data_IF_567976269849
#
_entry.id   IF_567976269849
#
_cell.length_a   1.000
_cell.length_b   1.000
_cell.length_c   1.000
_cell.angle_alpha   90.00
_cell.angle_beta   90.00
_cell.angle_gamma   90.00
#
_symmetry.space_group_name_H-M   'P 1'
#
loop_
_entity.id
_entity.type
_entity.pdbx_description
1 polymer ?
#
# COMPACT_ATOMS: atom_id res chain seq x y z
N UNK A 1 -5.71 -15.28 -9.26
CA UNK A 1 -5.10 -13.96 -9.06
C UNK A 1 -6.12 -12.90 -9.66
N UNK A 2 -6.03 -11.30 -9.45
CA UNK A 2 -6.70 -10.80 -9.58
C UNK A 2 -7.14 -10.24 -11.15
N UNK A 3 -6.58 -10.42 -12.09
CA UNK A 3 -6.41 -10.22 -13.48
C UNK A 3 -7.32 -11.55 -13.79
N UNK A 4 -7.82 -12.53 -13.04
CA UNK A 4 -9.04 -13.28 -13.80
C UNK A 4 -7.83 -14.67 -14.19
N UNK A 5 -6.62 -14.64 -13.48
CA UNK A 5 -5.66 -16.29 -13.89
C UNK A 5 -6.45 -16.96 -12.05
N UNK A 6 -6.74 -18.39 -12.83
CA UNK A 6 -7.09 -19.18 -11.96
C UNK A 6 -6.15 -19.35 -10.23
N UNK A 7 -6.88 -19.69 -9.36
CA UNK A 7 -6.19 -19.79 -7.78
C UNK A 7 -5.52 -20.70 -7.89
N UNK A 8 -5.81 -21.75 -8.49
CA UNK A 8 -4.77 -23.44 -8.64
C UNK A 8 -3.42 -23.14 -9.98
N UNK A 9 -3.51 -22.17 -10.56
CA UNK A 9 -2.70 -21.96 -12.07
C UNK A 9 -1.34 -22.35 -11.51
N UNK A 10 -0.77 -23.15 -12.24
CA UNK A 10 0.70 -23.57 -11.76
C UNK A 10 1.82 -22.92 -11.62
N UNK A 11 1.20 -21.37 -12.02
CA UNK A 11 2.69 -20.26 -12.07
C UNK A 11 2.49 -19.65 -10.60
N UNK A 12 1.08 -19.52 -10.21
CA UNK A 12 0.92 -18.95 -9.15
C UNK A 12 1.13 -19.87 -7.92
N UNK A 13 0.90 -21.13 -8.00
CA UNK A 13 1.40 -22.18 -6.58
C UNK A 13 2.45 -22.17 -6.65
N UNK A 14 3.60 -22.44 -8.14
CA UNK A 14 4.84 -22.17 -7.81
C UNK A 14 5.89 -21.05 -6.96
N UNK A 15 4.98 -19.54 -7.06
CA UNK A 15 5.47 -18.33 -6.35
C UNK A 15 4.74 -18.81 -4.89
N UNK A 16 3.78 -19.17 -4.35
CA UNK A 16 3.36 -19.30 -3.31
C UNK A 16 4.39 -20.38 -2.60
N UNK A 17 4.88 -21.05 -3.40
CA UNK A 17 5.83 -22.68 -2.79
C UNK A 17 7.02 -21.70 -2.28
N UNK A 18 7.53 -20.87 -3.18
CA UNK A 18 8.81 -20.13 -3.02
C UNK A 18 8.63 -18.80 -1.95
N UNK A 19 7.38 -18.59 -1.69
CA UNK A 19 7.07 -17.52 -1.03
C UNK A 19 6.83 -18.18 0.62
N UNK A 20 6.53 -18.93 0.53
CA UNK A 20 6.04 -19.45 2.10
C UNK A 20 7.39 -20.79 2.21
N UNK A 21 8.11 -20.60 1.85
CA UNK A 21 9.60 -20.97 2.02
C UNK A 21 10.83 -20.05 2.81
N UNK A 22 10.10 -18.75 2.26
CA UNK A 22 10.53 -17.87 2.94
C UNK A 22 10.05 -16.69 4.58
N UNK A 23 9.31 -17.64 5.09
CA UNK A 23 8.51 -16.88 6.13
C UNK A 23 9.75 -17.04 7.21
N UNK A 24 9.97 -16.37 8.22
CA UNK A 24 10.75 -15.79 8.66
C UNK A 24 10.41 -16.75 10.16
N UNK A 25 11.16 -17.84 11.01
CA UNK A 25 11.03 -18.41 12.14
C UNK A 25 11.77 -18.02 13.28
N UNK A 26 12.93 -17.30 12.76
CA UNK A 26 13.70 -16.30 13.87
C UNK A 26 13.56 -15.64 14.48
N UNK A 27 13.64 -14.97 15.76
CA UNK A 27 13.88 -13.59 16.28
C UNK A 27 14.59 -12.45 15.57
N UNK A 28 14.15 -11.52 15.17
CA UNK A 28 14.93 -10.41 14.87
C UNK A 28 15.17 -9.58 15.32
N UNK A 29 15.95 -8.01 15.36
CA UNK A 29 15.72 -6.89 16.40
C UNK A 29 14.14 -6.40 16.76
N UNK A 30 13.31 -6.70 16.42
CA UNK A 30 12.35 -6.19 16.58
C UNK A 30 11.26 -6.59 17.91
N UNK A 31 12.41 -7.89 18.33
CA UNK A 31 12.00 -8.78 19.48
C UNK A 31 12.83 -8.04 20.92
N UNK A 32 13.38 -6.63 20.72
CA UNK A 32 13.80 -5.97 21.70
C UNK A 32 12.76 -5.00 22.22
N UNK A 33 11.87 -4.46 21.63
CA UNK A 33 10.24 -4.24 21.83
C UNK A 33 8.96 -4.87 21.63
N UNK A 34 9.70 -6.04 21.21
CA UNK A 34 7.88 -7.04 21.07
C UNK A 34 8.73 -7.85 21.71
N UNK A 35 8.83 -8.71 23.19
CA UNK A 35 9.20 -9.30 23.98
C UNK A 35 8.47 -10.83 23.59
N UNK A 36 6.71 -10.73 23.73
CA UNK A 36 6.09 -11.79 23.49
C UNK A 36 5.87 -12.09 22.11
N UNK A 37 5.88 -11.22 21.42
CA UNK A 37 5.64 -11.62 19.04
C UNK A 37 6.47 -12.66 19.61
N UNK A 38 5.90 -13.71 18.34
CA UNK A 38 6.13 -14.40 17.74
C UNK A 38 6.76 -14.42 16.05
N UNK A 39 7.70 -15.16 15.72
CA UNK A 39 7.69 -14.21 14.18
C UNK A 39 7.16 -15.28 13.29
N UNK A 40 7.53 -14.68 12.25
CA UNK A 40 6.06 -14.83 11.23
C UNK A 40 6.11 -14.22 9.98
N UNK A 41 7.02 -13.09 10.50
CA UNK A 41 7.29 -12.46 9.16
C UNK A 41 7.47 -12.92 7.85
N UNK A 42 7.78 -11.92 6.68
CA UNK A 42 8.58 -11.72 5.85
C UNK A 42 9.39 -10.84 5.37
N UNK A 43 10.23 -10.80 4.53
CA UNK A 43 11.36 -9.60 4.57
C UNK A 43 11.06 -8.98 3.03
N UNK A 44 11.92 -7.81 2.56
CA UNK A 44 12.24 -6.99 1.19
C UNK A 44 13.28 -8.19 0.79
N UNK A 45 14.02 -8.44 0.84
CA UNK A 45 15.63 -9.04 0.36
C UNK A 45 14.90 -10.83 0.10
N UNK A 46 15.96 -11.24 -0.87
CA UNK A 46 16.09 -12.94 -0.79
C UNK A 46 16.80 -13.76 0.82
N UNK A 47 17.39 -12.63 1.24
CA UNK A 47 18.03 -13.57 3.07
C UNK A 47 18.05 -12.41 3.87
N UNK A 48 16.70 -12.06 4.67
CA UNK A 48 17.17 -10.76 5.56
C UNK A 48 16.43 -11.16 7.21
N UNK A 49 16.42 -12.66 7.57
CA UNK A 49 15.65 -12.97 8.35
C UNK A 49 15.78 -12.15 9.94
N UNK A 50 16.41 -10.99 10.13
CA UNK A 50 16.44 -10.81 10.99
C UNK A 50 16.11 -9.37 11.42
N UNK A 51 15.43 -8.86 10.15
CA UNK A 51 14.81 -7.67 9.86
C UNK A 51 13.42 -7.48 8.85
N UNK A 52 12.74 -8.63 9.13
CA UNK A 52 11.50 -8.67 8.77
C UNK A 52 10.36 -7.68 8.56
N UNK A 53 9.70 -6.69 7.63
CA UNK A 53 9.16 -5.82 7.82
C UNK A 53 7.66 -6.43 7.56
N UNK A 54 6.72 -5.12 8.10
CA UNK A 54 5.39 -5.21 8.44
C UNK A 54 4.46 -4.95 6.86
N UNK A 55 4.83 -4.15 6.17
CA UNK A 55 4.42 -4.53 4.71
C UNK A 55 4.68 -5.23 3.72
N UNK A 56 5.90 -5.96 3.46
CA UNK A 56 5.92 -7.00 2.80
C UNK A 56 5.38 -8.08 3.40
N UNK A 57 5.50 -8.43 4.51
CA UNK A 57 4.14 -9.25 5.60
C UNK A 57 3.09 -9.63 5.22
N UNK A 58 2.61 -8.02 4.99
CA UNK A 58 0.94 -7.81 5.25
C UNK A 58 0.80 -8.08 3.21
N UNK A 59 1.78 -7.88 2.40
CA UNK A 59 1.63 -7.93 0.60
C UNK A 59 1.71 -9.51 0.17
N UNK A 60 2.40 -10.50 1.43
CA UNK A 60 2.85 -11.91 0.89
C UNK A 60 1.56 -12.24 1.83
N UNK A 61 1.22 -11.76 2.57
CA UNK A 61 -0.50 -12.54 2.81
C UNK A 61 -1.27 -12.03 2.13
N UNK A 62 -1.92 -11.08 1.45
CA UNK A 62 -2.89 -10.54 0.23
C UNK A 62 -2.27 -11.52 -0.91
N UNK A 63 -1.19 -11.74 -1.11
CA UNK A 63 -0.73 -12.19 -2.40
C UNK A 63 -1.26 -13.56 -2.04
N UNK A 64 -1.34 -14.51 -1.08
CA UNK A 64 -1.30 -15.70 -0.61
C UNK A 64 -2.96 -15.46 -0.64
N UNK A 65 -3.72 -14.88 -0.52
CA UNK A 65 -5.19 -14.94 0.01
C UNK A 65 -5.64 -15.56 -1.95
N UNK A 66 -4.80 -15.01 -2.88
CA UNK A 66 -5.42 -15.17 -4.31
C UNK A 66 -5.13 -16.80 -4.50
N UNK A 67 -4.38 -17.38 -3.84
CA UNK A 67 -3.60 -18.63 -4.50
C UNK A 67 -4.47 -19.78 -3.69
N UNK A 68 -4.97 -20.74 -4.41
CA UNK A 68 -5.05 -22.30 -3.68
C UNK A 68 -3.66 -23.14 -4.33
N UNK A 69 -3.36 -22.89 -2.66
CA UNK A 69 -2.01 -24.08 -2.76
C UNK A 69 -2.46 -25.48 -2.34
N UNK A 70 -2.12 -26.57 -3.01
CA UNK A 70 -2.19 -28.12 -2.78
C UNK A 70 -1.93 -28.04 -1.33
N UNK A 71 -0.81 -27.68 -0.71
CA UNK A 71 -0.62 -27.98 0.92
C UNK A 71 -1.25 -26.20 1.51
N UNK A 72 -3.11 -26.30 1.05
CA UNK A 72 -3.48 -25.21 1.77
C UNK A 72 -3.68 -25.27 3.31
N UNK A 73 -3.75 -26.66 4.17
CA UNK A 73 -3.04 -26.55 5.54
C UNK A 73 -1.85 -25.24 5.76
N UNK A 74 -0.78 -25.94 5.23
CA UNK A 74 0.33 -25.34 5.62
C UNK A 74 0.49 -23.85 5.35
N UNK A 75 0.07 -23.58 4.03
CA UNK A 75 -0.35 -21.79 3.59
C UNK A 75 -1.35 -21.30 4.96
N UNK A 76 -2.44 -21.94 5.92
CA UNK A 76 -2.96 -21.08 6.60
C UNK A 76 -2.53 -20.69 7.18
N UNK A 77 -1.32 -21.95 7.91
CA UNK A 77 -0.85 -21.79 9.51
C UNK A 77 0.19 -20.80 9.27
N UNK A 78 1.03 -20.48 8.42
CA UNK A 78 1.84 -19.66 8.09
C UNK A 78 1.58 -18.29 8.02
N UNK A 79 0.18 -17.81 7.04
CA UNK A 79 -0.79 -16.63 7.52
C UNK A 79 -0.89 -16.26 8.35
N UNK A 80 -1.76 -17.55 9.41
CA UNK A 80 -2.34 -17.02 10.82
C UNK A 80 -0.46 -16.40 11.56
N UNK A 81 0.42 -16.97 11.63
CA UNK A 81 1.56 -16.86 12.48
C UNK A 81 1.96 -15.34 11.41
N UNK A 82 1.69 -14.77 10.71
CA UNK A 82 1.84 -13.82 9.91
C UNK A 82 1.32 -12.04 10.51
N UNK A 83 0.03 -13.27 10.54
CA UNK A 83 -0.50 -11.78 10.74
C UNK A 83 -0.58 -11.84 12.48
N UNK A 84 -0.23 -13.19 13.19
CA UNK A 84 -0.25 -12.70 14.60
C UNK A 84 1.02 -12.20 15.31
N UNK A 85 2.01 -12.21 13.69
CA UNK A 85 2.95 -11.42 14.29
C UNK A 85 3.08 -10.02 13.74
N UNK A 86 2.41 -9.39 12.73
CA UNK A 86 1.94 -8.01 12.34
C UNK A 86 1.14 -7.70 13.50
N UNK A 87 -0.30 -8.18 13.92
CA UNK A 87 -1.12 -7.39 14.99
C UNK A 87 -0.17 -7.19 16.50
N UNK A 88 1.07 -8.46 16.74
CA UNK A 88 1.52 -7.87 18.05
C UNK A 88 2.79 -6.44 17.61
N UNK A 89 2.91 -6.42 16.48
CA UNK A 89 4.07 -4.70 15.86
C UNK A 89 3.31 -3.85 15.52
N UNK A 90 1.56 -3.47 15.99
CA UNK A 90 0.71 -2.26 16.26
C UNK A 90 1.73 -1.03 17.24
N UNK A 91 1.60 -0.16 16.56
CA UNK A 91 2.03 0.69 17.56
C UNK A 91 0.51 1.22 18.49
N UNK A 92 1.18 2.31 19.35
CA UNK A 92 0.28 2.61 20.48
C UNK A 92 -0.15 3.44 20.04
N UNK A 93 -0.20 4.61 19.33
CA UNK A 93 -1.03 5.74 18.58
C UNK A 93 -1.60 4.79 17.71
N UNK A 94 -1.45 3.14 17.18
CA UNK A 94 -2.43 2.85 16.45
C UNK A 94 -2.52 2.71 15.21
N UNK A 95 -1.53 3.14 14.40
CA UNK A 95 -0.39 2.52 13.17
C UNK A 95 -0.03 1.56 13.46
N UNK A 96 0.95 0.90 12.04
CA UNK A 96 2.12 0.36 12.21
C UNK A 96 3.28 1.15 11.12
N UNK A 97 4.12 1.07 11.57
CA UNK A 97 5.91 1.08 11.12
C UNK A 97 6.41 -0.26 10.47
N UNK A 98 7.62 -0.25 9.64
CA UNK A 98 8.10 -0.67 8.80
C UNK A 98 8.62 -2.18 9.63
N UNK A 99 9.42 -1.73 10.29
CA UNK A 99 10.32 -3.06 11.02
C UNK A 99 9.98 -2.73 12.75
N UNK A 100 10.07 -1.73 13.35
CA UNK A 100 9.90 -1.66 14.73
C UNK A 100 8.56 -1.08 15.43
N UNK A 101 8.22 -1.51 16.26
CA UNK A 101 6.88 -0.78 17.32
C UNK A 101 7.20 -0.12 17.92
N UNK A 102 6.77 1.15 17.87
CA UNK A 102 7.17 2.28 18.94
C UNK A 102 8.50 3.14 18.46
N UNK A 103 9.36 3.06 17.61
CA UNK A 103 10.32 3.52 16.95
C UNK A 103 10.07 5.04 16.52
N UNK A 104 9.56 5.64 17.87
CA UNK A 104 9.19 6.81 17.28
C UNK A 104 9.49 8.31 18.42
N UNK A 105 10.65 8.34 19.24
CA UNK A 105 11.37 8.87 19.74
C UNK A 105 12.04 10.34 19.43
N UNK A 106 11.76 11.31 18.38
CA UNK A 106 11.19 12.30 17.22
C UNK A 106 12.95 13.14 17.76
N UNK A 107 13.20 13.01 19.04
CA UNK A 107 14.19 14.11 19.46
C UNK A 107 15.45 13.13 19.24
N UNK A 108 15.50 12.17 18.81
CA UNK A 108 17.27 11.53 17.81
C UNK A 108 17.39 12.19 16.84
N UNK A 109 15.98 12.77 15.90
CA UNK A 109 16.13 13.17 14.46
C UNK A 109 17.01 14.62 14.48
N UNK A 110 17.31 15.28 15.44
CA UNK A 110 17.91 16.91 16.32
C UNK A 110 19.42 16.35 16.83
N UNK A 111 19.95 15.01 16.44
CA UNK A 111 21.30 15.57 17.20
C UNK A 111 22.19 15.59 15.85
N UNK A 112 23.34 15.91 15.47
CA UNK A 112 24.31 16.13 15.23
C UNK A 112 24.72 15.19 13.06
N UNK A 113 24.21 13.97 13.80
CA UNK A 113 24.48 12.89 13.05
C UNK A 113 23.02 12.50 11.98
N UNK A 114 22.20 13.05 12.67
CA UNK A 114 20.46 12.72 12.54
C UNK A 114 20.45 13.70 11.04
N UNK A 115 21.37 14.27 10.42
CA UNK A 115 21.19 14.84 8.99
C UNK A 115 20.45 14.97 8.29
N UNK A 116 19.82 13.39 7.86
CA UNK A 116 19.28 13.07 6.72
C UNK A 116 17.37 12.82 7.37
N UNK A 117 17.64 12.78 8.65
CA UNK A 117 16.21 12.87 9.63
C UNK A 117 15.43 11.50 9.30
N UNK A 118 15.81 9.92 8.85
CA UNK A 118 15.60 9.25 8.71
C UNK A 118 16.33 7.85 9.90
N UNK A 119 16.66 8.22 11.09
CA UNK A 119 16.84 7.56 12.12
C UNK A 119 15.70 6.73 12.65
N UNK A 120 14.56 7.01 13.02
CA UNK A 120 13.52 6.26 13.20
C UNK A 120 12.68 5.58 12.31
N UNK A 121 11.85 4.77 12.76
CA UNK A 121 10.96 3.98 12.47
C UNK A 121 9.48 4.02 12.97
N UNK A 122 8.60 5.54 12.70
CA UNK A 122 7.65 5.97 13.14
C UNK A 122 5.92 5.27 12.45
N UNK A 123 4.70 5.04 12.75
CA UNK A 123 3.93 4.54 12.37
C UNK A 123 3.39 5.38 11.10
N UNK A 124 3.45 4.91 9.69
CA UNK A 124 2.84 5.36 8.62
C UNK A 124 1.32 4.93 7.83
N UNK A 125 1.07 5.75 7.19
CA UNK A 125 -0.40 5.62 7.03
C UNK A 125 -0.30 5.03 5.53
N UNK A 126 0.40 5.10 4.90
CA UNK A 126 0.65 3.75 3.69
C UNK A 126 0.95 2.62 3.97
N UNK A 127 2.05 2.20 5.22
CA UNK A 127 1.67 0.70 5.51
C UNK A 127 0.18 0.40 6.02
N UNK A 128 -0.51 1.18 7.47
CA UNK A 128 -1.17 0.88 8.02
C UNK A 128 -2.86 0.71 7.01
N UNK A 129 -2.68 1.33 6.03
CA UNK A 129 -3.93 1.62 4.95
C UNK A 129 -3.69 0.04 4.37
N UNK A 130 -2.70 -0.76 3.73
CA UNK A 130 -1.66 -2.22 3.07
C UNK A 130 -2.11 -3.01 4.44
N UNK A 131 -2.42 -2.58 5.98
CA UNK A 131 -2.68 -4.12 6.93
C UNK A 131 -4.15 -3.50 6.79
N UNK A 132 -5.20 -2.79 6.71
CA UNK A 132 -6.44 -2.36 6.80
C UNK A 132 -6.61 -3.83 5.50
N UNK A 133 -6.50 -3.13 4.51
CA UNK A 133 -6.27 -4.16 3.60
C UNK A 133 -6.30 -5.46 3.36
N UNK A 134 -5.40 -6.23 3.80
CA UNK A 134 -4.14 -7.38 4.10
C UNK A 134 -5.35 -8.49 5.19
N UNK A 135 -6.17 -7.22 6.42
CA UNK A 135 -6.99 -8.03 7.21
C UNK A 135 -7.97 -8.22 7.08
N UNK A 136 -8.90 -6.97 5.79
CA UNK A 136 -10.30 -7.18 5.47
C UNK A 136 -9.93 -8.53 4.52
N UNK A 137 -9.34 -9.16 3.91
CA UNK A 137 -8.76 -10.68 3.26
C UNK A 137 -8.89 -11.63 4.01
N UNK A 138 -8.63 -11.43 5.15
CA UNK A 138 -8.70 -12.64 6.15
C UNK A 138 -10.12 -12.44 7.06
N UNK A 139 -10.80 -11.55 6.51
CA UNK A 139 -12.22 -11.43 7.25
C UNK A 139 -12.18 -11.13 8.97
N UNK A 140 -11.47 -10.04 8.89
CA UNK A 140 -11.15 -8.87 10.16
C UNK A 140 -12.17 -7.61 9.64
N UNK A 141 -12.74 -7.35 10.47
CA UNK A 141 -13.83 -6.17 10.49
C UNK A 141 -13.52 -5.18 10.76
N UNK A 142 -14.17 -3.40 10.86
CA UNK A 142 -13.92 -2.78 11.14
C UNK A 142 -14.27 -2.52 12.96
N UNK A 143 -14.45 -3.66 13.53
CA UNK A 143 -15.19 -3.76 14.67
C UNK A 143 -14.02 -4.59 15.91
N UNK A 144 -13.12 -5.52 15.17
CA UNK A 144 -12.24 -5.90 15.95
C UNK A 144 -11.06 -4.51 16.32
N UNK A 145 -10.43 -4.64 17.55
CA UNK A 145 -10.13 -3.55 18.59
C UNK A 145 -8.58 -2.92 17.80
N UNK A 146 -8.05 -3.43 17.10
CA UNK A 146 -6.91 -3.37 16.51
C UNK A 146 -6.97 -2.47 14.77
N UNK A 147 -7.84 -2.75 13.96
CA UNK A 147 -8.67 -1.84 13.34
C UNK A 147 -9.08 -1.01 13.21
N UNK A 148 -10.05 -0.93 14.36
CA UNK A 148 -10.60 0.71 15.33
C UNK A 148 -9.34 1.65 15.18
N UNK A 149 -8.59 1.11 16.13
CA UNK A 149 -6.92 2.03 16.40
C UNK A 149 -6.45 2.91 15.45
N UNK A 150 -6.39 1.27 14.00
CA UNK A 150 -5.37 2.03 12.86
C UNK A 150 -6.69 3.16 12.48
N UNK A 151 -8.00 2.79 12.11
CA UNK A 151 -8.95 3.52 11.24
C UNK A 151 -8.38 4.89 11.87
N UNK A 152 -8.97 4.79 13.14
CA UNK A 152 -8.19 6.55 13.92
C UNK A 152 -6.69 7.16 13.41
N UNK A 153 -5.59 5.80 13.63
CA UNK A 153 -5.16 6.79 13.27
C UNK A 153 -4.53 7.13 12.03
N UNK A 154 -5.23 6.77 10.84
CA UNK A 154 -5.17 6.84 9.49
C UNK A 154 -6.27 8.65 9.23
N UNK A 155 -7.28 8.56 9.98
CA UNK A 155 -8.00 9.58 10.50
C UNK A 155 -7.07 10.88 11.17
N UNK A 156 -6.50 10.42 12.13
CA UNK A 156 -5.36 11.46 12.90
C UNK A 156 -4.50 12.24 12.14
N UNK A 157 -3.89 11.14 10.95
CA UNK A 157 -2.67 11.89 10.16
C UNK A 157 -3.48 12.16 8.68
N UNK A 158 -4.65 12.45 8.93
CA UNK A 158 -4.59 13.04 7.70
C UNK A 158 -4.47 14.63 7.30
N UNK A 159 -4.04 15.07 6.15
CA UNK A 159 -3.28 16.43 5.55
C UNK A 159 -4.96 17.18 5.72
N UNK A 160 -5.00 18.72 5.93
CA UNK A 160 -5.73 19.61 5.92
C UNK A 160 -6.70 19.68 4.66
N UNK A 161 -6.02 18.81 3.26
CA UNK A 161 -6.53 19.15 1.91
C UNK A 161 -7.07 18.14 1.36
N UNK A 162 -6.99 16.98 2.98
CA UNK A 162 -7.80 15.36 2.74
C UNK A 162 -6.90 14.08 2.35
N UNK A 163 -5.58 14.64 1.84
CA UNK A 163 -4.06 13.97 1.19
C UNK A 163 -3.71 13.10 2.38
N UNK A 164 -3.32 12.17 2.40
CA UNK A 164 -1.94 11.58 3.09
C UNK A 164 -0.94 11.43 2.65
N UNK A 165 -0.05 11.60 3.23
CA UNK A 165 1.31 11.67 3.30
C UNK A 165 1.69 9.87 2.85
N UNK A 166 2.74 9.91 1.56
CA UNK A 166 3.45 8.26 1.71
C UNK A 166 4.54 8.58 1.84
N UNK A 167 5.15 7.50 2.66
CA UNK A 167 5.90 7.77 3.48
C UNK A 167 7.30 6.81 2.25
N UNK A 168 7.24 5.72 1.57
CA UNK A 168 7.62 5.09 0.78
C UNK A 168 7.50 4.52 -0.51
N UNK A 169 6.05 5.60 -0.75
CA UNK A 169 6.11 5.72 -2.32
C UNK A 169 5.80 7.47 -2.53
N UNK A 170 6.65 8.02 -4.27
CA UNK A 170 5.97 9.37 -4.30
C UNK A 170 5.34 10.05 -4.58
N UNK A 171 3.46 10.48 -3.83
CA UNK A 171 3.99 10.97 -2.26
C UNK A 171 2.55 10.71 -1.46
N UNK A 172 1.88 11.83 -2.00
CA UNK A 172 0.03 12.16 -1.00
C UNK A 172 -0.72 11.44 -2.29
N UNK A 173 -0.07 10.78 -3.65
CA UNK A 173 -1.00 10.21 -4.49
C UNK A 173 -0.87 8.71 -3.89
N UNK A 174 0.67 8.11 -3.10
CA UNK A 174 0.69 7.04 -2.50
C UNK A 174 -0.05 6.97 -1.43
N UNK A 175 -0.02 7.34 -0.91
CA UNK A 175 -0.44 7.47 1.01
C UNK A 175 -2.15 7.14 0.24
N UNK A 176 -2.68 8.45 -0.48
CA UNK A 176 -4.12 8.73 -0.25
C UNK A 176 -4.57 7.70 -0.82
N UNK A 177 -3.91 6.97 -2.03
CA UNK A 177 -4.33 5.85 -2.46
C UNK A 177 -4.80 4.06 -1.98
N UNK A 178 -3.06 3.83 -1.10
CA UNK A 178 -3.50 3.09 0.04
C UNK A 178 -4.16 3.01 0.79
N UNK A 179 -4.22 4.26 1.33
CA UNK A 179 -5.59 4.53 2.98
C UNK A 179 -6.74 4.15 2.41
N UNK A 180 -6.90 4.78 1.25
CA UNK A 180 -8.55 4.95 0.52
C UNK A 180 -8.85 3.32 0.29
N UNK A 181 -7.86 2.65 -0.50
CA UNK A 181 -8.11 1.15 -0.81
C UNK A 181 -8.39 0.15 0.69
N UNK A 182 -7.42 0.79 1.96
CA UNK A 182 -7.63 -0.02 3.10
C UNK A 182 -8.76 0.13 3.62
N UNK A 183 -9.29 1.25 3.83
CA UNK A 183 -10.73 1.88 4.22
C UNK A 183 -11.79 0.96 3.27
N UNK A 184 -11.87 1.23 2.07
CA UNK A 184 -12.67 0.49 1.61
C UNK A 184 -12.99 -0.90 1.66
N UNK A 185 -11.78 -1.84 1.46
CA UNK A 185 -11.81 -3.41 1.86
C UNK A 185 -12.65 -3.46 3.35
N UNK A 186 -11.98 -2.73 4.38
CA UNK A 186 -12.57 -3.14 5.68
C UNK A 186 -13.84 -2.36 5.77
N UNK A 187 -14.58 -2.12 4.93
CA UNK A 187 -15.73 -1.62 5.13
C UNK A 187 -16.47 -0.29 5.75
N UNK A 188 -15.44 0.58 5.60
CA UNK A 188 -15.68 2.31 5.72
C UNK A 188 -16.49 2.82 5.09
N UNK A 189 -17.85 3.50 5.20
CA UNK A 189 -18.57 4.09 4.93
C UNK A 189 -18.12 5.37 3.80
N UNK A 190 -17.83 5.03 2.65
CA UNK A 190 -17.29 5.86 1.51
C UNK A 190 -17.82 7.34 1.65
N UNK A 191 -19.21 7.33 2.00
CA UNK A 191 -19.90 8.98 2.28
C UNK A 191 -19.35 9.73 3.53
N UNK A 192 -18.37 8.83 4.31
CA UNK A 192 -17.53 9.29 5.21
C UNK A 192 -16.61 11.12 5.41
N UNK A 193 -16.87 11.96 5.73
CA UNK A 193 -16.54 13.27 4.99
C UNK A 193 -15.04 13.32 4.50
N UNK A 194 -13.98 12.36 5.72
CA UNK A 194 -12.56 12.40 5.04
C UNK A 194 -12.59 11.36 4.10
N UNK A 195 -13.12 10.95 3.37
CA UNK A 195 -12.81 9.68 2.28
C UNK A 195 -13.25 10.66 1.17
N UNK A 196 -14.60 11.58 1.40
CA UNK A 196 -14.73 12.37 0.70
C UNK A 196 -13.83 13.39 -0.32
N UNK A 197 -13.80 13.93 1.42
CA UNK A 197 -12.12 14.97 0.60
C UNK A 197 -11.15 14.58 0.00
N UNK A 198 -10.41 13.25 0.33
CA UNK A 198 -9.64 12.39 -0.10
C UNK A 198 -9.70 12.21 -1.18
N UNK A 199 -10.91 11.60 -1.93
CA UNK A 199 -11.41 11.57 -3.21
C UNK A 199 -11.27 13.22 -4.19
N UNK A 200 -11.70 14.24 -3.45
CA UNK A 200 -11.93 15.50 -4.10
C UNK A 200 -10.35 16.03 -4.40
N UNK A 201 -9.71 15.60 -3.60
CA UNK A 201 -7.88 15.81 -3.36
C UNK A 201 -7.44 15.26 -4.94
N UNK A 202 -7.63 13.84 -5.14
CA UNK A 202 -7.50 13.15 -6.26
C UNK A 202 -7.79 13.66 -7.07
N UNK A 203 -8.89 14.19 -7.39
CA UNK A 203 -9.68 14.60 -9.31
C UNK A 203 -9.17 16.02 -8.72
N UNK A 204 -9.50 16.58 -7.95
CA UNK A 204 -7.73 18.09 -8.35
C UNK A 204 -6.91 18.19 -8.70
N UNK A 205 -6.03 16.90 -8.41
CA UNK A 205 -4.50 17.18 -8.88
C UNK A 205 -4.29 16.42 -10.60
N UNK A 206 -5.62 16.26 -11.29
CA UNK A 206 -5.57 15.19 -12.51
C UNK A 206 -4.58 16.19 -13.24
N UNK A 207 -4.12 15.49 -14.07
CA UNK A 207 -3.18 16.44 -15.34
C UNK A 207 -4.41 16.11 -16.99
N UNK A 208 -3.95 17.81 -17.27
CA UNK A 208 -4.93 17.98 -18.52
C UNK A 208 -4.06 16.39 -19.63
N UNK A 209 -3.65 15.81 -19.51
CA UNK A 209 -3.58 14.76 -20.20
C UNK A 209 -4.81 13.65 -19.89
N UNK A 210 -4.84 13.64 -18.38
CA UNK A 210 -6.08 12.48 -17.98
C UNK A 210 -5.54 11.37 -17.13
N UNK A 211 -3.92 11.83 -17.09
CA UNK A 211 -3.06 11.22 -16.17
C UNK A 211 -3.30 11.54 -14.79
N UNK A 212 -2.14 11.35 -13.06
CA UNK A 212 -1.52 11.59 -12.09
C UNK A 212 -0.40 11.13 -12.11
N UNK A 213 0.23 12.95 -12.06
CA UNK A 213 2.21 12.88 -12.02
C UNK A 213 2.28 13.42 -10.38
N UNK A 214 3.20 13.11 -9.37
CA UNK A 214 3.72 13.71 -8.37
C UNK A 214 5.32 13.35 -8.58
N UNK A 215 6.11 14.56 -8.54
CA UNK A 215 7.26 14.57 -8.23
C UNK A 215 8.09 14.55 -7.14
N UNK A 216 9.50 14.02 -6.31
CA UNK A 216 9.73 13.59 -5.15
C UNK A 216 10.20 15.54 -4.86
N UNK A 217 9.68 16.26 -5.20
CA UNK A 217 9.89 17.49 -4.88
C UNK A 217 8.75 18.01 -3.66
N UNK A 218 7.93 17.17 -4.08
CA UNK A 218 6.47 17.52 -3.00
C UNK A 218 6.78 16.85 -1.48
N UNK A 219 7.82 16.45 -1.18
CA UNK A 219 8.34 15.95 0.24
C UNK A 219 8.81 17.15 0.56
N UNK A 220 9.90 18.46 -0.42
CA UNK A 220 10.15 19.51 0.07
C UNK A 220 9.85 20.72 0.18
N UNK A 221 8.34 20.58 -0.20
CA UNK A 221 7.74 21.26 -0.69
C UNK A 221 6.26 20.86 -0.78
N UNK A 222 5.59 21.37 0.24
CA UNK A 222 3.79 20.32 -0.06
C UNK A 222 2.97 21.80 -0.76
N UNK A 223 3.22 22.69 -0.96
CA UNK A 223 2.59 22.94 -2.29
C UNK A 223 2.67 22.50 -4.17
N UNK A 224 3.27 21.66 -3.85
CA UNK A 224 3.99 20.89 -4.97
C UNK A 224 2.90 18.99 -4.77
N UNK A 225 2.39 19.33 -3.71
CA UNK A 225 1.71 17.62 -3.62
C UNK A 225 0.87 17.49 -4.96
N UNK A 226 0.81 16.02 -5.29
CA UNK A 226 0.19 15.85 -6.82
C UNK A 226 0.44 16.73 -7.93
N UNK A 227 1.61 17.07 -7.85
CA UNK A 227 2.06 18.15 -8.91
C UNK A 227 3.31 17.46 -9.69
N UNK A 228 3.55 16.81 -10.80
CA UNK A 228 4.35 16.45 -11.40
C UNK A 228 3.86 15.96 -13.02
N UNK A 229 4.79 15.40 -13.88
CA UNK A 229 4.42 14.49 -15.23
C UNK A 229 3.60 13.36 -14.68
N UNK A 230 2.39 13.09 -15.46
CA UNK A 230 2.11 11.65 -15.39
C UNK A 230 2.79 10.55 -15.64
N UNK A 231 2.76 9.48 -14.67
CA UNK A 231 3.43 8.11 -14.64
C UNK A 231 2.07 7.10 -14.54
N UNK A 232 2.36 6.17 -15.21
CA UNK A 232 1.65 5.08 -15.18
C UNK A 232 1.20 4.00 -13.87
N UNK A 233 2.07 4.30 -12.83
CA UNK A 233 2.03 4.51 -11.61
C UNK A 233 1.40 4.94 -10.95
N UNK A 234 1.48 5.81 -10.82
CA UNK A 234 0.82 6.80 -10.29
C UNK A 234 -0.59 7.44 -10.27
N UNK A 235 -0.96 7.33 -11.40
CA UNK A 235 -2.31 7.29 -12.66
C UNK A 235 -2.76 6.15 -11.91
N UNK A 236 -1.79 4.68 -12.03
CA UNK A 236 -2.96 3.55 -11.54
C UNK A 236 -3.52 4.16 -9.59
N UNK A 237 -2.41 3.91 -8.98
CA UNK A 237 -2.71 4.84 -7.70
C UNK A 237 -3.96 5.21 -7.55
N UNK A 238 -4.19 6.77 -8.10
CA UNK A 238 -4.89 7.83 -8.34
C UNK A 238 -6.62 6.77 -8.66
N UNK A 239 -6.18 6.27 -10.22
CA UNK A 239 -7.69 4.95 -10.25
C UNK A 239 -8.09 4.38 -9.12
N UNK A 240 -6.95 3.67 -8.72
CA UNK A 240 -7.66 2.39 -7.19
C UNK A 240 -8.16 2.96 -6.77
N UNK A 241 -7.36 4.31 -5.88
CA UNK A 241 -8.14 5.09 -4.79
C UNK A 241 -9.60 5.92 -4.92
N UNK A 242 -9.60 6.37 -6.21
CA UNK A 242 -11.05 6.87 -6.44
C UNK A 242 -12.25 5.65 -6.74
N UNK A 243 -11.87 4.76 -7.20
CA UNK A 243 -12.67 3.47 -7.24
C UNK A 243 -13.08 2.91 -5.54
N UNK A 244 -12.12 3.13 -4.81
CA UNK A 244 -11.88 2.56 -3.80
C UNK A 244 -12.64 3.49 -2.54
N UNK A 245 -12.64 4.81 -3.21
CA UNK A 245 -14.01 5.77 -2.67
C UNK A 245 -15.22 5.73 -3.54
N UNK A 246 -15.79 4.52 -3.88
CA UNK A 246 -16.78 4.57 -5.11
C UNK A 246 -17.25 5.76 -5.82
N UNK A 247 -16.09 6.27 -5.96
CA UNK A 247 -15.86 7.26 -7.74
C UNK A 247 -15.74 6.45 -8.81
N UNK A 248 -16.45 5.80 -9.44
CA UNK A 248 -16.41 5.13 -10.10
C UNK A 248 -16.73 5.13 -12.00
N UNK A 249 -17.89 6.22 -12.37
CA UNK A 249 -18.21 6.86 -13.26
C UNK A 249 -18.11 8.01 -13.85
N UNK A 250 -16.79 8.55 -13.18
CA UNK A 250 -16.23 9.95 -13.21
C UNK A 250 -15.49 9.92 -14.67
N UNK A 251 -15.73 10.83 -15.02
CA UNK A 251 -15.34 11.92 -15.84
C UNK A 251 -13.63 11.74 -15.51
N UNK A 252 -13.24 11.87 -14.46
CA UNK A 252 -11.86 11.75 -13.86
C UNK A 252 -11.01 9.82 -14.23
N UNK A 253 -12.01 9.51 -13.66
CA UNK A 253 -11.56 7.66 -13.78
C UNK A 253 -11.47 7.55 -15.34
N UNK A 254 -12.51 7.46 -16.13
CA UNK A 254 -12.50 7.35 -17.34
C UNK A 254 -11.33 7.88 -18.43
N UNK A 255 -10.55 9.53 -17.93
CA UNK A 255 -9.75 9.99 -18.09
C UNK A 255 -8.12 9.55 -18.13
N UNK A 256 -7.81 8.82 -17.00
CA UNK A 256 -7.22 7.84 -16.39
C UNK A 256 -6.54 6.35 -16.67
N UNK A 257 -8.18 6.15 -17.19
CA UNK A 257 -8.17 4.61 -18.02
C UNK A 257 -7.76 4.98 -19.34
N UNK A 258 -8.20 5.79 -20.49
CA UNK A 258 -7.53 6.66 -21.14
C UNK A 258 -6.24 6.36 -21.38
N UNK A 259 -6.05 7.39 -20.41
CA UNK A 259 -3.99 7.74 -20.08
C UNK A 259 -3.52 6.29 -20.25
N UNK A 260 -4.14 5.35 -19.59
CA UNK A 260 -2.92 4.38 -19.36
C UNK A 260 -3.10 3.90 -20.45
N UNK A 261 -3.95 3.59 -21.28
CA UNK A 261 -4.42 2.38 -22.64
C UNK A 261 -3.89 3.34 -23.50
N UNK A 262 -3.76 4.79 -23.62
CA UNK A 262 -2.78 5.33 -24.62
C UNK A 262 -1.24 5.34 -24.78
N UNK A 263 -0.97 5.27 -23.33
CA UNK A 263 0.80 5.14 -22.76
C UNK A 263 0.90 3.69 -22.82
N UNK A 264 0.09 2.84 -22.91
CA UNK A 264 0.80 0.99 -22.98
C UNK A 264 1.49 1.33 -24.18
N UNK A 265 2.63 0.76 -24.30
CA UNK A 265 3.94 0.12 -25.45
C UNK A 265 3.16 -1.36 -26.15
N UNK A 266 3.56 -1.41 -27.97
CA UNK A 266 2.96 -2.19 -28.24
C UNK A 266 3.20 -3.50 -28.13
N UNK A 267 4.02 -3.80 -27.03
CA UNK A 267 4.52 -5.25 -26.26
C UNK A 267 3.59 -5.22 -24.89
N UNK A 268 2.62 -4.63 -24.26
CA UNK A 268 2.27 -4.44 -23.24
C UNK A 268 2.54 -3.36 -22.07
N UNK A 269 3.28 -3.48 -21.73
CA UNK A 269 4.44 -2.40 -21.02
C UNK A 269 4.13 -1.08 -20.84
N UNK A 270 4.39 -0.32 -19.64
CA UNK A 270 4.46 1.14 -19.89
C UNK A 270 5.91 1.85 -19.80
N UNK A 271 6.05 2.91 -20.31
CA UNK A 271 8.06 3.62 -19.87
C UNK A 271 7.38 4.42 -18.73
N UNK A 272 8.10 4.63 -18.01
CA UNK A 272 8.41 5.00 -16.75
C UNK A 272 9.65 6.22 -16.16
N UNK A 273 9.88 6.77 -16.84
CA UNK A 273 11.25 7.54 -16.78
C UNK A 273 11.74 8.11 -15.26
N UNK A 274 10.31 8.75 -14.43
CA UNK A 274 10.59 9.37 -13.16
C UNK A 274 10.54 7.61 -11.94
N UNK A 275 11.31 8.58 -11.11
CA UNK A 275 10.99 7.76 -9.40
C UNK A 275 9.24 8.06 -9.07
N UNK A 276 8.73 6.54 -8.55
CA UNK A 276 7.66 6.92 -7.97
C UNK A 276 7.43 5.82 -6.28
N UNK A 277 9.04 5.95 -6.22
CA UNK A 277 9.66 4.91 -5.12
C UNK A 277 10.04 5.35 -3.95
N UNK A 278 10.60 5.88 -2.93
CA UNK A 278 11.01 6.44 -1.57
C UNK A 278 11.43 5.82 -0.47
N UNK A 279 13.06 5.73 -0.62
CA UNK A 279 13.39 5.13 0.59
C UNK A 279 13.44 6.00 1.59
N UNK A 280 14.11 7.45 1.35
CA UNK A 280 14.07 8.32 2.91
C UNK A 280 13.88 9.30 2.10
N UNK A 281 12.32 10.44 2.60
CA UNK A 281 11.56 11.65 2.20
C UNK A 281 13.11 12.86 2.32
N UNK A 282 13.48 13.07 0.71
CA UNK A 282 13.51 14.71 0.88
C UNK A 282 15.54 14.29 0.68
N UNK A 283 16.04 12.32 0.55
CA UNK A 283 17.33 12.36 0.91
C UNK A 283 17.90 11.17 -0.24
N UNK A 284 16.92 9.80 -0.09
CA UNK A 284 16.80 8.90 -1.29
C UNK A 284 15.96 8.55 -1.67
N UNK A 285 15.66 8.46 -3.25
CA UNK A 285 14.46 7.88 -3.74
C UNK A 285 15.10 6.85 -4.63
N UNK A 286 13.75 6.16 -4.96
CA UNK A 286 13.82 4.69 -5.44
C UNK A 286 13.09 4.77 -6.88
N UNK A 287 13.77 3.49 -7.67
CA UNK A 287 13.04 2.97 -8.62
C UNK A 287 12.72 1.92 -8.95
N UNK A 288 11.28 1.50 -8.02
CA UNK A 288 11.02 0.22 -8.65
C UNK A 288 10.39 -0.25 -9.67
N UNK A 289 10.79 -0.93 -10.22
CA UNK A 289 11.08 -1.26 -11.84
C UNK A 289 9.58 -1.91 -12.45
N UNK A 290 9.57 -2.60 -11.54
CA UNK A 290 7.43 -3.32 -11.72
C UNK A 290 6.69 -2.68 -11.41
N UNK A 291 6.76 -1.41 -10.73
CA UNK A 291 5.48 -0.44 -10.63
C UNK A 291 4.68 0.17 -11.74
N UNK A 292 5.53 0.48 -12.75
CA UNK A 292 5.22 0.86 -13.88
C UNK A 292 4.57 -0.13 -14.86
N UNK A 293 3.99 -1.61 -14.55
CA UNK A 293 3.63 -2.47 -14.89
C UNK A 293 2.12 -3.42 -14.06
N UNK A 294 2.43 -3.51 -12.85
CA UNK A 294 1.75 -4.06 -12.31
C UNK A 294 0.53 -3.27 -11.50
N UNK A 295 0.85 -2.23 -11.56
CA UNK A 295 0.00 -1.18 -11.04
C UNK A 295 -1.05 -0.72 -12.06
N UNK A 296 -0.49 -0.36 -13.19
CA UNK A 296 -1.78 -0.06 -14.41
C UNK A 296 -2.52 -0.97 -14.59
N UNK A 297 -1.90 -2.89 -14.38
CA UNK A 297 -2.54 -3.91 -15.04
C UNK A 297 -4.01 -3.91 -13.56
N UNK A 298 -3.40 -3.50 -12.27
CA UNK A 298 -3.87 -4.01 -11.61
C UNK A 298 -5.39 -2.92 -11.25
N UNK A 299 -5.21 -1.33 -11.67
CA UNK A 299 -6.34 -0.83 -11.96
C UNK A 299 -6.83 -0.48 -13.03
N UNK A 300 -6.68 -1.38 -14.35
CA UNK A 300 -7.49 -1.42 -15.20
C UNK A 300 -8.07 -3.02 -15.19
N UNK A 301 -7.57 -4.25 -14.27
CA UNK A 301 -8.51 -5.12 -13.85
C UNK A 301 -9.79 -4.94 -12.90
N UNK A 302 -9.34 -3.76 -11.82
CA UNK A 302 -10.35 -3.40 -11.44
C UNK A 302 -11.36 -2.23 -11.87
N UNK A 303 -11.10 -1.25 -12.81
CA UNK A 303 -11.57 -1.00 -13.32
C UNK A 303 -12.84 -1.68 -14.09
N UNK A 304 -12.37 -2.91 -14.54
CA UNK A 304 -13.31 -3.96 -15.73
C UNK A 304 -14.09 -4.21 -14.80
N UNK A 305 -13.77 -4.97 -13.38
CA UNK A 305 -14.77 -5.81 -12.85
C UNK A 305 -15.87 -5.05 -12.41
N UNK A 306 -15.49 -3.88 -11.60
CA UNK A 306 -16.54 -2.99 -10.75
C UNK A 306 -17.22 -1.98 -12.28
N UNK A 307 -17.45 -1.75 -13.66
CA UNK A 307 -17.84 -1.31 -14.52
C UNK A 307 -19.07 -3.05 -14.49
N UNK A 308 -18.42 -3.67 -15.12
CA UNK A 308 -18.93 -4.98 -15.18
C UNK A 308 -20.02 -5.63 -14.44
N UNK A 309 -19.84 -5.08 -13.11
CA UNK A 309 -20.63 -5.83 -11.82
C UNK A 309 -21.60 -4.72 -11.80
N UNK A 310 -21.79 -3.58 -11.99
CA UNK A 310 -22.45 -2.26 -12.06
C UNK A 310 -23.76 -2.72 -13.41
N UNK A 311 -23.42 -2.83 -14.57
CA UNK A 311 -24.03 -3.60 -15.59
C UNK A 311 -24.81 -4.32 -15.41
N UNK A 312 -24.33 -5.61 -14.46
CA UNK A 312 -25.35 -6.63 -13.69
C UNK A 312 -26.25 -6.48 -12.96
N UNK A 313 -25.81 -5.23 -11.95
CA UNK A 313 -27.51 -4.81 -11.29
C UNK A 313 -28.11 -4.49 -11.51
#
# INVERSE_FOLDING_TARGET
GEAGVPADDPRMVKCADWILQKQVRTTGDWRVKNPEGQPGGWYFEFNNEFYPDVDDSAMVCLALSHVEHPNGRYQRESVQRAIDWILSMQCKNGGFASFDKDNDRMVFQYIPFADHNAMLDPPTVDITGRILEMLAAYGYTKDHPAVRRAIKFVQDEQESDGSWFGRWGVNYLYGTALVLRGLEAIGVDHHEPFIQQASEWIRMVQNPDGGWGETCGSYDDPTTKGVGPSTPSQTAWAILGLIAASDIQTESVARGIAYLLRTQEQEGSWSEPFYTGTGFPRVFYLKYHMYRQYFPLLALTTYKKVVEQSEAS
#
